data_IF_268714792007
#
_entry.id   IF_268714792007
#
_cell.length_a   1.000
_cell.length_b   1.000
_cell.length_c   1.000
_cell.angle_alpha   90.00
_cell.angle_beta   90.00
_cell.angle_gamma   90.00
#
_symmetry.space_group_name_H-M   'P 1'
#
loop_
_entity.id
_entity.type
_entity.pdbx_description
1 polymer ?
#
# COMPACT_ATOMS: atom_id res chain seq x y z
N UNK A 1 4.78 -29.82 74.53
CA UNK A 1 3.03 -29.30 74.29
C UNK A 1 3.07 -28.34 73.52
N UNK A 2 2.94 -27.71 72.23
CA UNK A 2 2.05 -26.86 71.74
C UNK A 2 2.63 -26.53 70.36
N UNK A 3 2.28 -26.73 69.31
CA UNK A 3 2.68 -26.33 68.19
C UNK A 3 2.63 -24.72 67.78
N UNK A 4 2.80 -24.00 66.77
CA UNK A 4 3.07 -22.85 66.19
C UNK A 4 3.38 -22.91 64.91
N UNK A 5 3.30 -23.04 64.03
CA UNK A 5 2.52 -22.49 62.82
C UNK A 5 2.96 -21.80 61.79
N UNK A 6 3.62 -22.01 60.93
CA UNK A 6 3.82 -21.49 59.30
C UNK A 6 3.80 -20.13 58.74
N UNK A 7 4.87 -19.59 58.35
CA UNK A 7 5.39 -19.02 57.10
C UNK A 7 5.73 -18.98 56.06
N UNK A 8 5.80 -19.83 55.32
CA UNK A 8 6.79 -19.73 54.22
C UNK A 8 6.63 -18.28 53.32
N UNK A 9 7.04 -17.95 53.35
CA UNK A 9 7.42 -16.43 52.38
C UNK A 9 8.11 -16.72 51.04
N UNK A 10 6.85 -17.33 49.76
CA UNK A 10 7.13 -17.40 48.55
C UNK A 10 7.16 -16.03 47.86
N UNK A 11 8.01 -15.40 47.92
CA UNK A 11 7.75 -14.33 47.05
C UNK A 11 7.62 -14.59 45.30
N UNK A 12 6.09 -14.72 45.64
CA UNK A 12 5.59 -14.81 43.35
C UNK A 12 6.14 -13.54 42.51
N UNK A 13 6.87 -13.66 41.45
CA UNK A 13 7.18 -12.34 40.66
C UNK A 13 5.95 -12.49 39.57
N UNK A 14 5.15 -11.45 39.75
CA UNK A 14 4.28 -10.75 39.27
C UNK A 14 5.12 -10.40 37.43
N UNK A 15 5.07 -11.73 36.60
CA UNK A 15 5.32 -11.13 35.53
C UNK A 15 4.15 -10.79 34.40
N UNK A 16 3.71 -9.25 34.85
CA UNK A 16 2.69 -8.77 33.57
C UNK A 16 3.52 -9.04 32.14
N UNK A 17 3.17 -9.76 31.40
CA UNK A 17 3.42 -9.76 29.77
C UNK A 17 3.01 -7.88 29.39
N UNK A 18 3.64 -7.04 29.32
CA UNK A 18 3.58 -6.37 28.47
C UNK A 18 3.58 -6.53 26.94
N UNK A 19 2.23 -6.94 26.54
CA UNK A 19 1.65 -6.64 25.42
C UNK A 19 1.46 -5.07 24.85
N UNK A 20 2.55 -4.83 24.69
CA UNK A 20 2.80 -3.51 23.68
C UNK A 20 2.73 -3.92 22.44
N UNK A 21 1.22 -3.42 21.80
CA UNK A 21 0.95 -3.61 20.50
C UNK A 21 0.94 -2.45 20.07
N UNK A 22 2.33 -2.96 18.93
CA UNK A 22 3.13 -1.86 17.99
C UNK A 22 1.82 -1.65 17.22
N UNK A 23 1.31 -0.21 17.67
CA UNK A 23 0.46 0.48 16.31
C UNK A 23 1.23 1.20 15.35
N UNK A 24 1.77 0.75 14.47
CA UNK A 24 2.23 1.96 13.54
C UNK A 24 1.80 2.96 13.76
N UNK A 25 2.60 3.97 13.53
CA UNK A 25 2.30 5.15 13.88
C UNK A 25 2.27 5.87 12.32
N UNK A 26 1.38 6.03 12.16
CA UNK A 26 0.86 6.23 10.45
C UNK A 26 1.00 7.85 10.68
N UNK A 27 1.55 8.67 9.99
CA UNK A 27 1.77 9.90 10.32
C UNK A 27 1.29 10.74 8.99
N UNK A 28 0.45 12.25 9.39
CA UNK A 28 -0.74 12.29 8.19
C UNK A 28 0.44 12.86 6.79
N UNK A 29 1.74 13.01 7.06
CA UNK A 29 2.61 12.96 6.23
C UNK A 29 3.25 12.27 5.06
N UNK A 30 2.60 10.84 5.83
CA UNK A 30 3.20 9.88 4.86
C UNK A 30 1.89 9.38 4.05
N UNK A 31 0.45 10.49 3.64
CA UNK A 31 -0.13 10.38 3.32
C UNK A 31 -0.12 11.25 2.07
N UNK A 32 0.00 10.88 0.60
CA UNK A 32 -0.45 11.59 -0.68
C UNK A 32 -1.56 11.12 -1.22
N UNK A 33 -1.84 12.54 -2.09
CA UNK A 33 -3.40 12.33 -2.77
C UNK A 33 -2.84 12.44 -4.05
N UNK A 34 -3.12 11.96 -5.02
CA UNK A 34 -2.53 12.04 -6.54
C UNK A 34 -3.81 10.60 -7.40
N UNK A 35 -3.57 11.27 -8.55
CA UNK A 35 -4.30 10.23 -9.58
C UNK A 35 -3.04 9.39 -10.09
N UNK A 36 -3.49 8.04 -9.92
CA UNK A 36 -2.02 7.42 -10.54
C UNK A 36 -3.04 5.94 -11.00
N UNK A 37 -2.42 5.03 -11.93
CA UNK A 37 -2.74 3.68 -12.10
C UNK A 37 -3.17 2.97 -10.19
N UNK A 38 -3.56 1.95 -10.09
CA UNK A 38 -4.49 1.30 -8.96
C UNK A 38 -4.76 0.21 -9.95
N UNK A 39 -3.82 -0.80 -9.65
CA UNK A 39 -4.04 -2.30 -10.04
C UNK A 39 -3.99 -3.47 -8.86
N UNK A 40 -5.00 -4.34 -8.74
CA UNK A 40 -4.27 -5.24 -7.42
C UNK A 40 -3.19 -5.81 -7.68
N UNK A 41 -2.41 -6.12 -9.01
CA UNK A 41 -1.14 -7.32 -8.08
C UNK A 41 -0.07 -6.23 -9.40
N UNK A 42 1.15 -6.44 -8.77
CA UNK A 42 2.52 -5.94 -9.59
C UNK A 42 2.53 -6.46 -11.10
N UNK A 43 2.23 -7.53 -10.91
CA UNK A 43 2.46 -7.79 -12.57
C UNK A 43 1.31 -7.25 -13.26
N UNK A 44 0.11 -7.19 -13.00
CA UNK A 44 -0.88 -6.09 -13.84
C UNK A 44 -0.12 -4.85 -14.69
N UNK A 45 0.73 -3.77 -13.34
CA UNK A 45 1.67 -2.99 -13.74
C UNK A 45 2.43 -3.19 -14.40
N UNK A 46 3.28 -4.25 -14.58
CA UNK A 46 4.65 -4.50 -15.24
C UNK A 46 3.58 -4.79 -16.79
N UNK A 47 2.50 -5.76 -16.72
CA UNK A 47 1.47 -6.02 -18.41
C UNK A 47 1.19 -4.15 -18.63
N UNK A 48 0.60 -3.65 -18.01
CA UNK A 48 0.42 -1.92 -18.28
C UNK A 48 1.38 -1.30 -18.70
N UNK A 49 2.92 -1.39 -18.31
CA UNK A 49 3.83 -0.63 -18.93
C UNK A 49 4.41 -1.51 -19.92
N UNK A 50 4.17 -2.52 -20.57
CA UNK A 50 4.74 -3.53 -21.38
C UNK A 50 3.71 -2.62 -22.60
N UNK A 51 2.02 -2.87 -22.44
CA UNK A 51 0.80 -2.52 -23.05
C UNK A 51 0.80 -0.92 -23.78
N UNK A 52 1.51 0.08 -22.93
CA UNK A 52 1.78 1.23 -22.80
C UNK A 52 2.67 1.89 -23.84
N UNK A 53 1.90 3.02 -25.02
CA UNK A 53 2.22 3.03 -25.62
C UNK A 53 1.93 4.75 -26.15
N UNK A 54 1.94 5.50 -25.05
CA UNK A 54 1.19 6.71 -24.71
C UNK A 54 -0.05 6.82 -24.57
N UNK A 55 -1.34 5.65 -24.21
CA UNK A 55 -2.66 5.68 -24.55
C UNK A 55 -2.98 4.71 -23.03
N UNK A 56 -2.97 5.39 -21.54
CA UNK A 56 -3.27 4.78 -20.77
C UNK A 56 -4.24 3.73 -20.66
N UNK A 57 -5.82 4.49 -21.08
CA UNK A 57 -7.00 3.55 -21.03
C UNK A 57 -6.64 2.77 -21.71
N UNK A 58 -5.89 2.63 -23.41
CA UNK A 58 -5.73 1.39 -24.19
C UNK A 58 -5.44 0.41 -23.22
N UNK A 59 -4.21 0.77 -22.68
CA UNK A 59 -2.96 -0.19 -22.17
C UNK A 59 -3.98 -0.81 -21.28
N UNK A 60 -4.61 0.15 -20.08
CA UNK A 60 -5.45 -0.32 -18.90
C UNK A 60 -6.67 -1.48 -19.42
N UNK A 61 -6.82 -1.08 -20.41
CA UNK A 61 -8.57 -2.31 -21.04
C UNK A 61 -7.61 -3.30 -21.51
N UNK A 62 -6.48 -3.18 -22.27
CA UNK A 62 -5.39 -4.59 -22.36
C UNK A 62 -5.25 -5.64 -21.38
N UNK A 63 -4.54 -5.08 -20.08
CA UNK A 63 -4.53 -5.39 -18.78
C UNK A 63 -5.69 -5.65 -18.20
N UNK A 64 -7.29 -5.48 -18.46
CA UNK A 64 -8.35 -5.89 -17.61
C UNK A 64 -8.76 -7.04 -18.50
N UNK A 65 -8.26 -6.91 -19.91
CA UNK A 65 -9.29 -7.91 -20.71
C UNK A 65 -8.08 -9.31 -20.42
N UNK A 66 -7.00 -9.08 -20.27
CA UNK A 66 -6.04 -10.35 -20.15
C UNK A 66 -6.03 -10.63 -18.67
N UNK A 67 -6.69 -10.39 -17.51
CA UNK A 67 -7.10 -10.63 -15.72
C UNK A 67 -8.30 -11.08 -16.10
N UNK A 68 -8.75 -10.72 -16.96
CA UNK A 68 -10.50 -11.45 -17.22
C UNK A 68 -11.38 -10.97 -15.99
N UNK A 69 -11.00 -9.48 -15.55
CA UNK A 69 -11.20 -8.88 -14.65
C UNK A 69 -11.01 -7.23 -15.08
N UNK A 70 -12.36 -6.89 -15.41
CA UNK A 70 -13.19 -4.99 -15.88
C UNK A 70 -11.91 -4.46 -15.17
N UNK A 71 -12.03 -3.86 -13.86
CA UNK A 71 -11.25 -3.06 -12.75
C UNK A 71 -10.19 -3.63 -12.11
N UNK A 72 -9.14 -4.60 -12.76
CA UNK A 72 -8.25 -4.97 -12.51
C UNK A 72 -6.88 -4.26 -12.66
N UNK A 73 -6.87 -3.20 -13.22
CA UNK A 73 -6.59 -1.89 -13.11
C UNK A 73 -7.56 -0.63 -13.45
N UNK A 74 -7.57 0.73 -12.59
CA UNK A 74 -8.24 2.10 -13.04
C UNK A 74 -7.25 2.89 -13.07
N UNK A 75 -6.83 4.02 -13.51
CA UNK A 75 -6.57 5.49 -12.88
C UNK A 75 -7.47 6.39 -12.30
N UNK A 76 -7.23 6.34 -10.88
CA UNK A 76 -7.97 6.96 -10.08
C UNK A 76 -7.51 8.33 -9.19
N UNK A 77 -8.27 8.91 -8.48
CA UNK A 77 -6.87 10.06 -7.64
C UNK A 77 -7.90 9.67 -6.48
N UNK A 78 -6.90 9.18 -5.62
CA UNK A 78 -6.44 8.23 -4.23
C UNK A 78 -6.01 9.34 -3.47
N UNK A 79 -6.21 8.48 -2.05
CA UNK A 79 -5.36 9.16 -1.09
C UNK A 79 -4.80 8.03 -0.48
N UNK A 80 -3.56 7.79 -0.29
CA UNK A 80 -3.09 6.77 -0.23
C UNK A 80 -1.26 6.82 0.61
N UNK A 81 -1.02 6.05 0.79
CA UNK A 81 0.60 5.58 1.54
C UNK A 81 1.18 5.20 0.61
N UNK A 82 2.78 5.37 0.42
CA UNK A 82 3.42 4.78 -0.70
C UNK A 82 4.08 3.71 0.12
N UNK A 83 4.51 2.48 -0.27
CA UNK A 83 5.16 1.50 0.20
C UNK A 83 6.67 1.58 -0.70
N UNK A 84 7.75 0.79 0.09
CA UNK A 84 8.81 0.80 -1.09
C UNK A 84 8.75 0.51 -2.23
N UNK A 85 9.69 1.37 -2.88
CA UNK A 85 9.98 0.81 -4.07
C UNK A 85 10.09 -0.55 -4.67
N UNK A 86 9.24 -1.25 -5.33
CA UNK A 86 9.63 -3.06 -5.76
C UNK A 86 10.38 -3.39 -7.07
N UNK A 87 9.77 -2.59 -7.99
CA UNK A 87 10.72 -2.69 -8.99
C UNK A 87 10.89 -1.24 -10.24
N UNK A 88 11.47 -1.40 -11.11
CA UNK A 88 11.55 -0.28 -12.30
C UNK A 88 10.84 -0.84 -13.00
N UNK A 89 10.33 0.02 -13.81
CA UNK A 89 9.67 -0.11 -15.41
C UNK A 89 10.29 1.00 -16.02
N UNK A 90 10.49 0.14 -17.53
CA UNK A 90 10.48 1.68 -18.64
C UNK A 90 9.73 1.33 -19.94
N UNK A 91 8.98 2.23 -20.21
CA UNK A 91 8.31 2.31 -21.65
C UNK A 91 8.14 3.61 -22.18
N UNK A 92 8.65 3.72 -23.74
CA UNK A 92 8.67 5.26 -24.31
C UNK A 92 9.85 6.55 -24.05
N UNK A 93 10.78 5.77 -23.00
CA UNK A 93 12.08 6.55 -22.78
C UNK A 93 11.31 7.16 -21.66
N UNK A 94 10.31 6.59 -20.74
CA UNK A 94 10.28 7.30 -19.85
C UNK A 94 10.70 6.03 -18.63
N UNK A 95 10.62 6.11 -17.51
CA UNK A 95 11.45 5.66 -16.35
C UNK A 95 10.55 5.38 -15.14
N UNK A 96 9.62 4.64 -14.73
CA UNK A 96 9.02 4.41 -13.54
C UNK A 96 9.49 3.38 -12.35
N UNK A 97 8.80 3.84 -11.33
CA UNK A 97 9.01 2.82 -10.23
C UNK A 97 7.80 2.26 -9.95
N UNK A 98 7.60 0.64 -9.74
CA UNK A 98 6.64 0.13 -9.27
C UNK A 98 6.71 -0.31 -7.66
N UNK A 99 5.74 0.36 -7.04
CA UNK A 99 5.37 0.02 -5.47
C UNK A 99 4.01 -0.33 -5.10
N UNK A 100 4.11 -0.77 -4.09
CA UNK A 100 2.70 -1.17 -3.03
C UNK A 100 1.90 -0.06 -2.53
N UNK A 101 1.02 0.53 -2.89
CA UNK A 101 -0.43 0.94 -2.43
C UNK A 101 -1.00 0.71 -1.21
N UNK A 102 -1.31 1.48 -0.27
CA UNK A 102 -2.13 1.41 0.56
C UNK A 102 -3.31 2.27 0.67
N UNK A 103 -4.25 2.13 0.20
CA UNK A 103 -5.40 3.20 -0.42
C UNK A 103 -6.12 3.32 0.61
N UNK A 104 -6.43 4.46 1.26
CA UNK A 104 -7.62 4.92 2.28
C UNK A 104 -8.50 5.64 1.53
N UNK A 105 -8.80 6.07 0.56
CA UNK A 105 -10.51 7.02 -0.23
C UNK A 105 -9.52 7.12 -1.12
N UNK A 106 -10.96 7.26 -1.60
CA UNK A 106 -11.32 7.86 -3.13
C UNK A 106 -11.50 9.56 -3.62
N UNK A 107 -11.16 10.03 -4.32
CA UNK A 107 -12.05 11.31 -4.66
C UNK A 107 -12.73 11.34 -5.83
N UNK A 108 -14.46 11.78 -5.14
CA UNK A 108 -14.71 11.90 -5.73
C UNK A 108 -15.51 13.03 -6.30
N UNK A 109 -16.97 13.69 -7.39
CA UNK A 109 -17.18 14.87 -7.27
C UNK A 109 -17.60 15.34 -5.79
N UNK A 110 -18.15 14.76 -5.08
CA UNK A 110 -19.06 15.05 -3.58
C UNK A 110 -17.13 15.16 -2.60
N UNK A 111 -15.79 14.82 -3.11
CA UNK A 111 -14.55 15.36 -2.32
C UNK A 111 -13.96 13.73 -2.36
N UNK A 112 -13.36 14.06 -0.97
CA UNK A 112 -12.72 12.75 -0.57
C UNK A 112 -13.29 11.60 0.66
N UNK A 113 -13.63 10.56 -0.11
CA UNK A 113 -14.17 9.61 0.71
C UNK A 113 -13.64 8.77 0.79
N UNK A 114 -13.58 8.49 2.39
CA UNK A 114 -13.01 7.43 2.92
C UNK A 114 -13.39 6.08 2.93
N UNK A 115 -12.48 4.90 2.55
CA UNK A 115 -12.74 3.41 2.08
C UNK A 115 -12.15 3.02 3.36
N UNK A 116 -12.68 1.82 3.44
CA UNK A 116 -11.42 0.27 4.40
C UNK A 116 -9.95 0.19 3.22
N UNK A 117 -9.24 0.75 4.47
CA UNK A 117 -7.91 0.74 3.70
C UNK A 117 -7.26 -0.54 3.02
N UNK A 118 -6.93 -0.50 1.73
CA UNK A 118 -6.68 -1.57 0.66
C UNK A 118 -5.87 -1.65 0.37
N UNK A 119 -4.73 -2.81 -0.69
CA UNK A 119 -3.53 -2.73 -0.89
C UNK A 119 -3.86 -3.06 -2.17
N UNK A 120 -2.85 -2.32 -2.92
CA UNK A 120 -2.91 -2.05 -4.56
C UNK A 120 -1.40 -1.62 -5.08
N UNK A 121 -1.45 -1.83 -6.11
CA UNK A 121 -0.04 -1.88 -6.68
C UNK A 121 0.01 -0.38 -7.81
N UNK A 122 0.83 0.53 -7.60
CA UNK A 122 1.17 1.32 -8.92
C UNK A 122 2.19 1.40 -9.39
N UNK A 123 2.47 2.76 -10.16
CA UNK A 123 3.18 3.05 -11.15
C UNK A 123 3.78 4.68 -11.19
N UNK A 124 5.00 5.15 -11.00
CA UNK A 124 5.34 6.41 -10.00
C UNK A 124 6.47 6.66 -11.15
N UNK A 125 6.00 7.79 -11.81
CA UNK A 125 7.42 8.41 -12.45
C UNK A 125 8.38 8.80 -12.06
N UNK A 126 9.68 8.81 -12.50
CA UNK A 126 11.18 9.07 -12.14
C UNK A 126 11.09 10.23 -12.70
N UNK A 127 11.40 11.28 -12.77
CA UNK A 127 12.13 12.89 -13.22
C UNK A 127 13.64 12.77 -13.05
N UNK A 128 14.41 12.29 -14.31
CA UNK A 128 15.84 11.53 -14.46
C UNK A 128 16.12 13.46 -14.66
N UNK A 129 16.61 13.77 -13.52
CA UNK A 129 17.47 15.27 -13.96
C UNK A 129 18.26 14.98 -15.15
N UNK A 130 18.48 15.50 -15.62
CA UNK A 130 19.85 15.05 -16.91
C UNK A 130 20.87 16.24 -15.95
N UNK A 131 22.18 15.82 -16.07
CA UNK A 131 23.15 16.00 -15.24
C UNK A 131 24.39 16.70 -16.80
#
# INVERSE_FOLDING_TARGET
MKAAMRAAMIALPLFLPLSQTAQAQVSEEDIEVGTNLVCDTESQVEMFVTHYDGDAQTAINEVNQEAANPTACVVATTAYMRGPDLATARSKGLTYRIAKIVVFGVVTESGLEATKPAVYYSLFKVDEIEV
#
